data_IF_599323143709
#
_entry.id   IF_599323143709
#
_cell.length_a   1.000
_cell.length_b   1.000
_cell.length_c   1.000
_cell.angle_alpha   90.00
_cell.angle_beta   90.00
_cell.angle_gamma   90.00
#
_symmetry.space_group_name_H-M   'P 1'
#
loop_
_entity.id
_entity.type
_entity.pdbx_description
1 polymer ?
#
# COMPACT_ATOMS: atom_id res chain seq x y z
N UNK A 1 9.52 7.55 8.84
CA UNK A 1 11.02 6.99 9.60
C UNK A 1 11.42 8.46 10.63
N UNK A 2 11.15 9.15 10.43
CA UNK A 2 11.67 10.83 11.02
C UNK A 2 10.95 10.03 12.54
N UNK A 3 10.15 10.00 13.06
CA UNK A 3 9.18 10.20 14.04
C UNK A 3 9.44 8.67 14.91
N UNK A 4 9.50 7.86 14.21
CA UNK A 4 10.88 6.84 14.78
C UNK A 4 12.39 6.96 15.35
N UNK A 5 12.97 7.45 14.10
CA UNK A 5 14.04 8.03 14.53
C UNK A 5 14.21 8.57 16.32
N UNK A 6 13.09 10.04 15.63
CA UNK A 6 13.03 11.06 17.18
C UNK A 6 13.03 10.47 18.64
N UNK A 7 11.77 9.45 18.37
CA UNK A 7 11.33 8.55 19.51
C UNK A 7 12.58 7.54 20.58
N UNK A 8 13.15 6.96 19.15
CA UNK A 8 14.06 5.43 19.57
C UNK A 8 15.15 6.38 20.33
N UNK A 9 15.74 7.97 19.51
CA UNK A 9 16.50 8.51 19.93
C UNK A 9 16.23 9.17 21.46
N UNK A 10 15.21 9.59 21.97
CA UNK A 10 15.23 10.20 23.29
C UNK A 10 15.02 9.01 24.03
N UNK A 11 14.60 7.83 23.94
CA UNK A 11 14.75 6.43 24.75
C UNK A 11 16.16 6.00 24.89
N UNK A 12 17.14 6.89 24.17
CA UNK A 12 18.27 6.22 24.48
C UNK A 12 18.61 4.69 23.09
N UNK A 13 18.12 4.53 22.37
CA UNK A 13 18.12 3.47 21.14
C UNK A 13 18.99 4.36 19.99
N UNK A 14 20.05 3.49 19.38
CA UNK A 14 19.99 3.85 18.46
C UNK A 14 19.25 3.07 17.39
N UNK A 15 19.27 3.44 15.96
CA UNK A 15 18.46 3.03 14.51
C UNK A 15 19.16 2.60 13.77
N UNK A 16 19.42 1.58 13.34
CA UNK A 16 20.06 0.87 12.18
C UNK A 16 18.58 0.50 10.87
N UNK A 17 19.51 1.38 9.92
CA UNK A 17 18.10 1.21 8.85
C UNK A 17 19.04 0.02 7.76
N UNK A 18 17.82 -0.75 7.56
CA UNK A 18 18.47 -1.78 6.38
C UNK A 18 17.33 -2.05 5.62
N UNK A 19 17.55 -1.16 3.98
CA UNK A 19 17.02 -1.79 3.14
C UNK A 19 17.15 -2.84 2.51
N UNK A 20 16.16 -4.07 2.08
CA UNK A 20 16.87 -5.61 1.80
C UNK A 20 16.09 -5.82 0.28
N UNK A 21 17.34 -6.11 -0.02
CA UNK A 21 17.60 -7.47 -1.37
C UNK A 21 16.77 -8.43 -0.35
N UNK A 22 16.28 -9.43 -1.17
CA UNK A 22 15.66 -10.79 -0.44
C UNK A 22 16.95 -11.70 -0.21
N UNK A 23 18.26 -11.42 -0.40
CA UNK A 23 19.13 -12.71 -0.11
C UNK A 23 19.75 -12.08 1.39
N UNK A 24 19.60 -11.50 1.79
CA UNK A 24 19.96 -11.18 3.41
C UNK A 24 19.49 -11.89 4.53
N UNK A 25 20.21 -12.91 4.98
CA UNK A 25 19.14 -13.08 6.25
C UNK A 25 19.10 -12.66 7.38
N UNK A 26 17.60 -11.68 7.34
CA UNK A 26 17.85 -10.97 8.55
C UNK A 26 18.22 -11.19 9.96
N UNK A 27 17.66 -12.41 10.00
CA UNK A 27 18.63 -13.60 11.27
C UNK A 27 19.76 -12.85 11.68
N UNK A 28 20.66 -13.10 11.15
CA UNK A 28 22.05 -13.22 10.78
C UNK A 28 22.38 -11.38 11.20
N UNK A 29 21.52 -10.48 10.42
CA UNK A 29 22.13 -9.10 10.50
C UNK A 29 21.79 -8.84 12.21
N UNK A 30 20.39 -9.51 13.00
CA UNK A 30 20.07 -9.26 13.57
C UNK A 30 20.76 -9.41 15.14
N UNK A 31 21.32 -10.95 14.81
CA UNK A 31 22.44 -11.54 15.53
C UNK A 31 23.95 -11.10 15.38
N UNK A 32 24.21 -10.53 14.27
CA UNK A 32 25.69 -9.56 14.61
C UNK A 32 25.47 -8.45 14.99
N UNK A 33 24.31 -8.01 14.96
CA UNK A 33 24.55 -6.60 15.19
C UNK A 33 23.98 -6.41 16.80
N UNK A 34 23.58 -7.80 17.45
CA UNK A 34 23.13 -7.45 18.90
C UNK A 34 21.50 -6.51 19.03
N UNK A 35 20.74 -6.74 17.79
CA UNK A 35 19.18 -5.55 18.10
C UNK A 35 18.97 -5.88 19.01
N UNK A 36 18.28 -5.27 19.52
CA UNK A 36 17.50 -4.67 21.05
C UNK A 36 15.84 -4.91 20.66
N UNK A 37 15.50 -4.56 19.23
CA UNK A 37 14.43 -4.61 18.70
C UNK A 37 14.20 -4.92 17.09
N UNK A 38 13.37 -5.41 16.79
CA UNK A 38 13.09 -4.84 15.01
C UNK A 38 11.91 -4.10 14.81
N UNK A 39 11.91 -3.17 13.93
CA UNK A 39 10.59 -2.49 13.39
C UNK A 39 10.48 -2.71 12.14
N UNK A 40 9.82 -3.81 11.38
CA UNK A 40 9.42 -4.62 10.00
C UNK A 40 8.28 -3.09 9.21
N UNK A 41 8.44 -2.56 8.00
CA UNK A 41 7.83 -1.77 7.54
C UNK A 41 7.51 -2.73 6.23
N UNK A 42 6.46 -2.53 5.45
CA UNK A 42 5.71 -3.42 4.41
C UNK A 42 5.66 -4.25 4.37
N UNK A 43 5.57 -5.15 3.25
CA UNK A 43 4.90 -6.45 3.19
C UNK A 43 5.87 -7.22 2.51
N UNK A 44 5.97 -8.51 3.41
CA UNK A 44 7.00 -9.51 3.22
C UNK A 44 6.58 -10.95 2.60
N UNK A 45 7.07 -11.54 1.93
CA UNK A 45 6.71 -13.42 2.15
C UNK A 45 6.28 -13.44 3.33
N UNK A 46 5.05 -14.71 3.11
CA UNK A 46 5.04 -15.70 4.94
C UNK A 46 6.45 -16.78 4.90
N UNK A 47 7.60 -16.88 4.41
CA UNK A 47 8.71 -17.51 4.96
C UNK A 47 9.00 -16.38 5.69
N UNK A 48 9.08 -15.67 5.44
CA UNK A 48 10.23 -14.05 5.98
C UNK A 48 9.70 -14.04 7.39
N UNK A 49 8.13 -14.07 7.61
CA UNK A 49 7.66 -14.02 9.10
C UNK A 49 7.84 -15.13 9.78
N UNK A 50 7.71 -16.30 9.57
CA UNK A 50 7.59 -17.40 9.94
C UNK A 50 9.90 -17.66 10.52
N UNK A 51 10.34 -17.08 9.66
CA UNK A 51 11.88 -17.50 10.03
C UNK A 51 12.27 -15.99 11.43
N UNK A 52 11.30 -14.90 11.21
CA UNK A 52 11.33 -14.26 12.21
C UNK A 52 10.96 -14.17 13.58
N UNK A 53 10.18 -15.44 13.39
CA UNK A 53 9.85 -16.32 15.08
C UNK A 53 10.67 -17.04 15.32
N UNK A 54 11.97 -17.72 15.01
CA UNK A 54 12.80 -18.55 15.52
C UNK A 54 14.14 -17.18 16.41
N UNK A 55 13.40 -16.12 16.50
CA UNK A 55 14.31 -15.03 17.16
C UNK A 55 13.48 -14.75 18.63
N UNK A 56 14.30 -14.56 19.61
CA UNK A 56 13.59 -13.87 20.70
C UNK A 56 13.49 -12.48 20.66
N UNK A 57 14.23 -11.95 19.74
CA UNK A 57 13.81 -10.15 19.75
C UNK A 57 12.68 -9.65 19.07
N UNK A 58 11.99 -8.44 20.08
CA UNK A 58 10.84 -8.24 20.22
C UNK A 58 10.42 -7.20 18.41
N UNK A 59 9.49 -7.80 18.41
CA UNK A 59 9.39 -7.55 16.71
C UNK A 59 8.08 -6.73 16.81
N UNK A 60 7.75 -5.32 16.03
CA UNK A 60 6.86 -4.61 15.84
C UNK A 60 6.57 -5.01 14.21
N UNK A 61 5.28 -4.61 13.67
CA UNK A 61 5.16 -4.50 12.00
C UNK A 61 4.30 -3.47 12.12
N UNK A 62 4.81 -2.23 10.70
CA UNK A 62 4.26 -1.19 10.50
C UNK A 62 3.59 -1.50 8.70
N UNK A 63 2.22 -1.64 8.44
CA UNK A 63 1.86 -1.59 7.32
C UNK A 63 1.95 -2.94 6.79
N UNK A 64 1.89 -3.62 7.30
CA UNK A 64 2.15 -5.77 7.63
C UNK A 64 1.35 -5.96 7.82
N UNK A 65 0.70 -7.48 6.58
CA UNK A 65 -0.34 -8.16 7.23
C UNK A 65 0.53 -9.45 7.02
N UNK A 66 0.71 -9.87 8.49
CA UNK A 66 0.70 -10.91 8.84
C UNK A 66 -0.54 -11.82 9.30
N UNK A 67 -0.90 -13.07 8.53
CA UNK A 67 -2.25 -13.67 8.89
C UNK A 67 -2.16 -14.56 10.71
N UNK A 68 -0.74 -13.99 11.06
CA UNK A 68 -0.87 -14.57 12.54
C UNK A 68 -0.55 -13.75 13.54
N UNK A 69 -0.90 -13.94 14.25
CA UNK A 69 -1.11 -12.72 15.63
C UNK A 69 -0.08 -12.87 16.42
N UNK A 70 0.76 -13.47 16.16
CA UNK A 70 2.27 -13.74 16.63
C UNK A 70 3.11 -12.16 16.91
N UNK A 71 2.83 -11.27 16.06
CA UNK A 71 3.82 -9.94 16.12
C UNK A 71 2.49 -8.65 16.56
N UNK A 72 2.95 -8.20 17.28
CA UNK A 72 2.35 -6.70 17.10
C UNK A 72 2.57 -6.01 15.73
N UNK A 73 1.47 -5.75 15.70
CA UNK A 73 1.33 -4.32 14.28
C UNK A 73 0.43 -3.64 14.41
N UNK A 74 1.48 -2.12 13.90
CA UNK A 74 0.50 -0.88 13.25
C UNK A 74 0.00 -0.93 12.20
N UNK A 75 -1.12 -0.56 11.84
CA UNK A 75 -1.81 -0.73 10.89
C UNK A 75 -3.07 1.12 10.55
N UNK A 76 -3.09 1.33 9.43
CA UNK A 76 -4.12 2.14 9.30
C UNK A 76 -5.44 1.52 8.71
N UNK A 77 -6.64 1.51 8.31
CA UNK A 77 -7.70 0.96 8.27
C UNK A 77 -7.99 1.73 6.28
N UNK A 78 -7.61 0.77 6.00
CA UNK A 78 -7.16 0.74 4.36
C UNK A 78 -8.24 0.80 3.51
N UNK A 79 -9.22 0.00 4.22
CA UNK A 79 -10.55 -0.45 3.59
C UNK A 79 -11.10 1.42 3.58
N UNK A 80 -11.18 2.22 4.89
CA UNK A 80 -12.08 3.06 5.13
C UNK A 80 -11.07 4.27 4.33
N UNK A 81 -9.81 4.27 4.09
CA UNK A 81 -9.21 5.46 3.40
C UNK A 81 -9.59 5.57 1.98
N UNK A 82 -9.69 4.25 1.33
CA UNK A 82 -10.01 4.26 0.44
C UNK A 82 -11.63 4.55 -0.67
N UNK A 83 -12.27 3.88 0.91
CA UNK A 83 -13.80 4.58 0.92
C UNK A 83 -13.97 6.13 0.96
N UNK A 84 -13.07 6.64 1.54
CA UNK A 84 -13.47 8.00 1.99
C UNK A 84 -13.07 8.89 0.49
N UNK A 85 -11.87 8.13 -0.20
CA UNK A 85 -11.34 8.63 -1.30
C UNK A 85 -12.51 9.04 -2.29
N UNK A 86 -13.02 7.34 -1.92
CA UNK A 86 -14.39 7.23 -3.78
C UNK A 86 -15.46 8.11 -2.96
N UNK A 87 -16.15 7.77 -1.99
CA UNK A 87 -17.10 8.53 -1.68
C UNK A 87 -16.86 10.28 -1.85
N UNK A 88 -15.62 10.54 -1.67
CA UNK A 88 -15.41 12.41 -2.13
C UNK A 88 -15.77 12.35 -3.65
N UNK A 89 -15.48 11.57 -4.47
CA UNK A 89 -15.65 12.06 -5.75
C UNK A 89 -17.21 11.60 -6.23
N UNK A 90 -17.39 10.54 -5.55
CA UNK A 90 -19.43 10.29 -5.39
C UNK A 90 -20.14 11.60 -5.47
N UNK A 91 -20.08 12.01 -4.12
CA UNK A 91 -20.14 13.14 -3.19
C UNK A 91 -20.21 14.13 -4.11
N UNK A 92 -19.34 14.66 -5.15
CA UNK A 92 -18.95 15.94 -6.13
C UNK A 92 -19.71 15.10 -8.16
N UNK A 93 -20.54 14.14 -7.67
CA UNK A 93 -21.12 13.57 -8.57
C UNK A 93 -20.71 12.63 -9.39
N UNK A 94 -19.20 12.30 -9.41
CA UNK A 94 -18.96 11.50 -10.40
C UNK A 94 -19.61 10.04 -10.60
N UNK A 95 -19.65 9.37 -11.40
CA UNK A 95 -20.12 7.73 -11.55
C UNK A 95 -19.42 6.79 -12.09
N UNK A 96 -18.66 7.51 -13.22
CA UNK A 96 -17.56 7.05 -13.88
C UNK A 96 -16.37 7.01 -13.31
N UNK A 97 -15.74 5.83 -12.49
CA UNK A 97 -14.44 6.19 -11.67
C UNK A 97 -13.84 5.10 -12.03
N UNK A 98 -12.44 5.64 -12.52
CA UNK A 98 -11.70 4.61 -11.96
C UNK A 98 -10.81 4.36 -11.28
N UNK A 99 -10.20 2.88 -10.99
CA UNK A 99 -8.97 2.89 -9.94
C UNK A 99 -7.76 2.26 -10.41
N UNK A 100 -6.85 2.97 -9.82
CA UNK A 100 -5.46 2.55 -10.10
C UNK A 100 -4.96 1.93 -8.91
N UNK A 101 -4.56 0.65 -8.57
CA UNK A 101 -3.40 0.16 -7.67
C UNK A 101 -2.28 -0.73 -8.01
N UNK A 102 -1.54 -1.28 -7.02
CA UNK A 102 -0.55 -2.20 -7.43
C UNK A 102 -1.76 -3.82 -7.23
N UNK A 103 -0.74 -4.52 -7.62
CA UNK A 103 -0.92 -6.48 -7.63
C UNK A 103 -2.10 -6.51 -6.53
N UNK A 104 -3.26 -6.81 -7.24
CA UNK A 104 -4.56 -7.34 -5.71
C UNK A 104 -4.43 -8.78 -5.33
N UNK A 105 -2.98 -8.64 -4.13
CA UNK A 105 -3.32 -10.08 -3.32
C UNK A 105 -4.10 -10.28 -2.17
N UNK A 106 -4.48 -11.37 -2.51
CA UNK A 106 -6.28 -11.61 -1.69
C UNK A 106 -6.09 -11.60 -0.29
N UNK A 107 -4.74 -11.32 0.71
CA UNK A 107 -4.22 -10.86 2.07
C UNK A 107 -4.06 -9.53 2.09
N UNK A 108 -3.57 -8.81 1.05
CA UNK A 108 -3.12 -7.65 0.82
C UNK A 108 -3.97 -6.39 0.98
N UNK A 109 -3.15 -5.21 0.73
CA UNK A 109 -3.15 -3.69 1.24
C UNK A 109 -4.30 -3.34 -0.12
N UNK A 110 -4.04 -3.66 -1.00
CA UNK A 110 -4.53 -3.34 -2.37
C UNK A 110 -6.08 -4.11 -2.45
N UNK A 111 -5.96 -5.07 -1.95
CA UNK A 111 -7.53 -5.98 -1.91
C UNK A 111 -8.49 -5.08 -0.91
N UNK A 112 -7.91 -4.81 0.42
CA UNK A 112 -8.48 -3.74 1.36
C UNK A 112 -8.90 -2.64 0.52
N UNK A 113 -8.40 -1.81 -0.09
CA UNK A 113 -8.36 -0.52 -0.50
C UNK A 113 -9.33 -1.13 -1.97
N UNK A 114 -9.28 -1.93 -2.41
CA UNK A 114 -10.46 -1.94 -3.18
C UNK A 114 -11.75 -2.53 -2.39
N UNK A 115 -11.60 -3.14 -1.25
CA UNK A 115 -13.37 -3.32 -0.95
C UNK A 115 -13.84 -2.21 -0.47
N UNK A 116 -12.68 -1.14 0.06
CA UNK A 116 -12.92 0.33 0.84
C UNK A 116 -13.67 0.86 -0.61
N UNK A 117 -12.91 0.64 -1.64
CA UNK A 117 -13.59 1.61 -2.88
C UNK A 117 -14.99 0.80 -3.66
N UNK A 118 -15.03 0.06 -3.48
CA UNK A 118 -16.49 -1.05 -3.87
C UNK A 118 -17.54 -0.46 -2.78
N UNK A 119 -16.98 -0.51 -1.42
CA UNK A 119 -18.36 0.09 -0.05
C UNK A 119 -18.72 1.28 -0.75
N UNK A 120 -17.73 2.20 -1.10
CA UNK A 120 -18.45 3.44 -1.83
C UNK A 120 -19.28 3.35 -2.67
N UNK A 121 -18.88 2.75 -4.16
CA UNK A 121 -20.12 2.88 -5.11
C UNK A 121 -20.79 2.35 -4.41
N UNK A 122 -21.33 1.12 -3.86
CA UNK A 122 -22.42 0.42 -3.52
C UNK A 122 -23.30 1.42 -2.36
N UNK A 123 -22.67 1.97 -1.45
CA UNK A 123 -23.58 3.09 -0.65
C UNK A 123 -23.97 4.26 -1.89
N UNK A 124 -23.58 4.71 -2.98
CA UNK A 124 -24.08 5.78 -3.90
C UNK A 124 -24.82 4.67 -5.25
N UNK A 125 -24.95 3.48 -5.15
CA UNK A 125 -25.82 2.84 -6.10
C UNK A 125 -24.74 2.86 -7.32
N UNK A 126 -23.80 2.97 -7.71
CA UNK A 126 -22.76 2.71 -8.78
C UNK A 126 -22.58 1.35 -8.71
N UNK A 127 -23.00 0.75 -10.24
CA UNK A 127 -22.07 -0.34 -10.40
C UNK A 127 -20.86 -0.39 -10.55
N UNK A 128 -20.17 -1.58 -9.85
CA UNK A 128 -18.96 -2.19 -9.73
C UNK A 128 -18.67 -2.54 -11.28
N UNK A 129 -17.65 -2.14 -11.86
CA UNK A 129 -16.97 -2.31 -13.32
C UNK A 129 -15.34 -3.10 -13.09
N UNK A 130 -15.42 -4.42 -13.34
CA UNK A 130 -13.92 -4.65 -13.21
C UNK A 130 -13.04 -3.81 -14.40
N UNK A 131 -13.50 -3.68 -15.73
CA UNK A 131 -12.95 -2.70 -16.63
C UNK A 131 -12.28 -1.57 -16.22
N UNK A 132 -13.18 -0.94 -15.01
CA UNK A 132 -12.32 0.49 -14.69
C UNK A 132 -11.49 0.07 -13.63
N UNK A 133 -10.52 -1.27 -13.49
CA UNK A 133 -9.70 -1.29 -12.42
C UNK A 133 -8.48 -1.73 -12.87
N UNK A 134 -7.32 -0.66 -12.85
CA UNK A 134 -5.98 -0.99 -13.64
C UNK A 134 -4.94 -1.31 -12.94
N UNK A 135 -4.06 -1.91 -12.59
CA UNK A 135 -3.27 -3.07 -11.90
C UNK A 135 -1.91 -2.61 -12.20
N UNK A 136 -0.81 -2.36 -11.58
CA UNK A 136 0.58 -1.81 -12.51
C UNK A 136 1.09 -2.63 -11.18
N UNK A 137 2.24 -1.72 -11.03
CA UNK A 137 3.51 -1.23 -9.70
C UNK A 137 3.30 0.20 -8.94
N UNK A 138 3.66 -0.35 -7.75
CA UNK A 138 3.61 1.47 -6.98
C UNK A 138 4.42 1.90 -7.26
N UNK A 139 4.50 2.33 -8.30
CA UNK A 139 6.03 3.33 -8.72
C UNK A 139 5.00 4.86 -9.68
N UNK A 140 5.89 5.66 -10.20
CA UNK A 140 5.84 6.64 -10.63
C UNK A 140 5.35 6.44 -12.18
N UNK A 141 6.09 5.15 -12.81
CA UNK A 141 6.65 5.09 -14.25
C UNK A 141 4.94 4.46 -14.50
N UNK A 142 4.42 3.59 -13.35
CA UNK A 142 2.85 3.03 -13.32
C UNK A 142 2.21 3.71 -13.61
N UNK A 143 1.98 5.06 -12.72
CA UNK A 143 0.89 5.89 -12.67
C UNK A 143 0.86 6.38 -14.51
N UNK A 144 1.90 7.07 -14.59
CA UNK A 144 1.93 7.67 -16.19
C UNK A 144 1.43 5.98 -16.79
N UNK A 145 1.66 5.20 -17.59
CA UNK A 145 1.39 3.99 -17.79
C UNK A 145 0.09 3.63 -18.16
N UNK A 146 -0.69 3.49 -16.93
CA UNK A 146 -1.78 3.27 -16.37
C UNK A 146 -2.96 4.36 -16.79
N UNK A 147 -2.68 5.76 -16.67
CA UNK A 147 -3.37 6.73 -16.80
C UNK A 147 -3.28 6.77 -18.81
N UNK A 148 -2.13 6.27 -19.44
CA UNK A 148 -2.45 6.71 -20.84
C UNK A 148 -3.04 4.92 -21.64
N UNK A 149 -2.97 3.78 -20.69
CA UNK A 149 -3.79 2.98 -20.60
C UNK A 149 -5.49 3.07 -20.59
N UNK A 150 -5.63 4.15 -19.70
CA UNK A 150 -7.13 4.07 -19.75
C UNK A 150 -7.59 5.40 -20.87
N UNK A 151 -6.82 6.24 -20.96
CA UNK A 151 -7.14 7.17 -21.66
C UNK A 151 -7.52 6.84 -23.72
N UNK A 152 -6.73 5.24 -23.66
CA UNK A 152 -6.60 4.52 -24.89
C UNK A 152 -7.73 3.56 -25.21
N UNK A 153 -7.98 2.86 -23.84
CA UNK A 153 -9.11 2.19 -23.97
C UNK A 153 -10.98 3.37 -23.72
N UNK A 154 -10.46 4.05 -24.07
CA UNK A 154 -11.78 5.14 -24.25
C UNK A 154 -12.97 4.58 -23.03
N UNK A 155 -12.57 4.49 -21.61
CA UNK A 155 -13.53 4.48 -21.16
C UNK A 155 -14.00 5.80 -20.48
N UNK A 156 -15.51 5.95 -20.09
CA UNK A 156 -16.28 7.16 -20.02
C UNK A 156 -15.93 7.74 -18.37
N UNK A 157 -14.91 7.42 -17.99
CA UNK A 157 -13.85 7.62 -16.55
C UNK A 157 -13.91 9.20 -16.60
N UNK A 158 -14.75 9.58 -15.26
CA UNK A 158 -14.17 11.22 -15.11
C UNK A 158 -13.47 11.45 -13.90
N UNK A 159 -12.89 10.23 -13.23
CA UNK A 159 -11.98 10.27 -11.95
C UNK A 159 -11.72 9.41 -11.84
N UNK A 160 -10.45 9.83 -11.49
CA UNK A 160 -9.89 8.19 -10.81
C UNK A 160 -9.03 8.12 -9.45
N UNK A 161 -9.56 7.22 -8.68
CA UNK A 161 -9.08 6.80 -7.33
C UNK A 161 -7.49 6.20 -7.37
N UNK A 162 -6.48 6.65 -7.07
CA UNK A 162 -5.15 6.25 -6.86
C UNK A 162 -5.21 5.64 -5.68
N UNK A 163 -4.87 4.02 -5.08
CA UNK A 163 -4.46 3.30 -4.27
C UNK A 163 -3.18 3.91 -3.69
N UNK A 164 -2.67 4.76 -4.09
CA UNK A 164 -0.94 5.37 -3.63
C UNK A 164 -0.73 6.60 -4.28
N UNK A 165 0.08 7.30 -3.41
CA UNK A 165 0.41 8.92 -4.13
C UNK A 165 0.97 8.96 -5.19
N UNK A 166 2.16 8.00 -5.25
CA UNK A 166 2.80 7.79 -6.42
C UNK A 166 2.40 7.73 -8.15
N UNK A 167 1.60 6.89 -7.94
CA UNK A 167 0.24 6.72 -8.73
C UNK A 167 -0.45 7.71 -9.19
N UNK A 168 -1.12 8.80 -8.20
CA UNK A 168 -1.73 9.68 -8.38
C UNK A 168 -0.92 11.00 -9.33
N UNK A 169 0.15 11.09 -8.69
CA UNK A 169 1.29 11.95 -9.42
C UNK A 169 1.46 11.02 -10.83
N UNK A 170 1.85 10.25 -10.99
CA UNK A 170 2.46 9.72 -12.46
C UNK A 170 1.06 9.50 -13.32
N UNK A 171 0.09 9.54 -12.44
CA UNK A 171 -1.71 9.78 -13.57
C UNK A 171 -1.49 11.24 -14.22
N UNK A 172 -1.61 12.62 -13.18
CA UNK A 172 -1.66 13.29 -13.42
C UNK A 172 -0.42 13.82 -14.88
N UNK A 173 0.49 13.43 -14.38
CA UNK A 173 1.81 13.34 -15.87
C UNK A 173 0.90 12.42 -17.13
N UNK A 174 0.61 11.87 -16.65
CA UNK A 174 0.20 10.55 -18.11
C UNK A 174 -0.66 11.29 -18.47
N UNK A 175 -1.99 11.85 -17.85
CA UNK A 175 -3.11 12.37 -18.83
C UNK A 175 -2.87 13.50 -19.13
N UNK A 176 -1.94 14.19 -18.72
CA UNK A 176 -1.17 15.55 -19.44
C UNK A 176 -0.83 15.60 -20.68
N UNK A 177 -0.02 13.94 -20.93
CA UNK A 177 0.95 13.84 -21.64
C UNK A 177 -0.07 13.35 -23.05
N UNK A 178 -1.29 13.32 -22.56
CA UNK A 178 -2.23 12.51 -23.92
C UNK A 178 -3.42 13.73 -24.29
N UNK A 179 -3.30 15.04 -23.58
CA UNK A 179 -3.79 16.04 -23.57
C UNK A 179 -5.10 16.36 -22.84
#
# INVERSE_FOLDING_TARGET
>A
LGSIEYYARLSGYHILISATDANESYLTLAKKRNLDGIIVIGMYPDEFYQQMKKTQIPIVLIDSYCGDHYYHSIRIDDAYGSYLAAKHLLSHGHREIAFFCGQIKENGVMKKRLIGFQQALEEYGVPYQEQNIFEGQIDYRSGIALAKELVSKKLPATAIVCAADILAIGAIRGLYEEG
#
